data_IF_895931775720
#
_entry.id   IF_895931775720
#
_cell.length_a   1.000
_cell.length_b   1.000
_cell.length_c   1.000
_cell.angle_alpha   90.00
_cell.angle_beta   90.00
_cell.angle_gamma   90.00
#
_symmetry.space_group_name_H-M   'P 1'
#
loop_
_entity.id
_entity.type
_entity.pdbx_description
1 polymer ?
#
# COMPACT_ATOMS: atom_id res chain seq x y z
N UNK A 1 -12.63 16.28 31.50
CA UNK A 1 -12.69 14.75 30.83
C UNK A 1 -13.26 14.42 29.39
N UNK A 2 -14.02 15.86 29.10
CA UNK A 2 -14.09 15.76 27.41
C UNK A 2 -12.87 15.65 26.28
N UNK A 3 -11.90 15.65 26.68
CA UNK A 3 -10.77 15.75 25.30
C UNK A 3 -9.78 14.62 25.72
N UNK A 4 -10.27 13.55 27.02
CA UNK A 4 -9.95 11.85 26.39
C UNK A 4 -11.02 10.86 25.84
N UNK A 5 -12.68 11.57 25.96
CA UNK A 5 -13.80 10.81 25.24
C UNK A 5 -13.27 11.30 23.89
N UNK A 6 -12.59 11.96 23.14
CA UNK A 6 -12.72 12.96 21.74
C UNK A 6 -11.56 11.61 21.27
N UNK A 7 -10.46 11.41 22.31
CA UNK A 7 -9.30 10.18 21.62
C UNK A 7 -9.78 9.41 21.62
N UNK A 8 -10.45 9.05 22.22
CA UNK A 8 -11.06 7.30 22.13
C UNK A 8 -11.96 7.25 21.27
N UNK A 9 -12.94 8.46 20.48
CA UNK A 9 -13.72 8.20 19.59
C UNK A 9 -12.45 8.18 18.36
N UNK A 10 -12.06 9.41 18.25
CA UNK A 10 -11.05 9.06 17.54
C UNK A 10 -10.25 7.79 16.74
N UNK A 11 -9.82 7.04 17.97
CA UNK A 11 -8.94 6.04 18.12
C UNK A 11 -9.90 4.79 17.70
N UNK A 12 -11.43 4.56 17.66
CA UNK A 12 -12.49 4.16 17.31
C UNK A 12 -12.43 4.06 15.98
N UNK A 13 -12.51 5.34 15.65
CA UNK A 13 -12.81 5.54 14.36
C UNK A 13 -11.87 4.97 12.97
N UNK A 14 -10.45 5.11 13.65
CA UNK A 14 -8.98 5.07 12.65
C UNK A 14 -9.20 3.52 12.92
N UNK A 15 -9.26 2.54 14.00
CA UNK A 15 -9.18 1.15 13.90
C UNK A 15 -11.07 0.51 12.92
N UNK A 16 -12.32 1.09 13.00
CA UNK A 16 -12.99 0.78 11.70
C UNK A 16 -12.33 0.92 10.35
N UNK A 17 -11.68 2.07 10.26
CA UNK A 17 -11.15 2.03 9.07
C UNK A 17 -10.25 1.09 8.22
N UNK A 18 -9.29 0.67 9.55
CA UNK A 18 -7.98 0.27 8.71
C UNK A 18 -8.97 -1.57 8.49
N UNK A 19 -9.77 -1.38 9.11
CA UNK A 19 -10.65 -3.04 8.76
C UNK A 19 -11.47 -2.94 7.34
N UNK A 20 -12.33 -1.62 7.51
CA UNK A 20 -12.83 -1.27 5.94
C UNK A 20 -12.05 -1.53 4.04
N UNK A 21 -10.43 -1.65 4.86
CA UNK A 21 -10.09 -1.93 3.34
C UNK A 21 -9.05 -3.48 2.95
N UNK A 22 -9.79 -4.04 3.72
CA UNK A 22 -9.41 -5.37 3.95
C UNK A 22 -9.98 -6.17 2.58
N UNK A 23 -9.90 -6.72 1.74
CA UNK A 23 -10.05 -7.40 0.71
C UNK A 23 -9.84 -8.86 0.25
N UNK A 24 -10.53 -10.00 0.09
CA UNK A 24 -9.89 -11.56 -0.04
C UNK A 24 -10.31 -11.46 -1.94
N UNK A 25 -9.49 -11.91 -2.86
CA UNK A 25 -9.56 -12.47 -3.75
C UNK A 25 -9.54 -14.52 -4.16
N UNK A 26 -10.23 -14.71 -5.06
CA UNK A 26 -10.06 -16.44 -5.08
C UNK A 26 -10.09 -16.19 -6.59
N UNK A 27 -8.96 -16.88 -7.78
CA UNK A 27 -8.44 -17.30 -8.75
C UNK A 27 -8.97 -18.63 -9.32
N UNK A 28 -10.24 -19.22 -10.12
CA UNK A 28 -9.96 -20.54 -10.15
C UNK A 28 -9.40 -20.42 -11.81
N UNK A 29 -9.15 -21.55 -12.30
CA UNK A 29 -9.39 -22.14 -13.90
C UNK A 29 -10.49 -22.90 -13.72
N UNK A 30 -10.98 -22.40 -15.26
CA UNK A 30 -12.17 -23.38 -15.45
C UNK A 30 -12.37 -24.67 -15.88
N UNK A 31 -11.19 -24.99 -16.26
CA UNK A 31 -11.27 -26.63 -16.85
C UNK A 31 -10.53 -27.19 -15.68
N UNK A 32 -10.53 -28.46 -15.37
CA UNK A 32 -9.22 -29.52 -14.61
C UNK A 32 -8.13 -29.52 -15.42
N UNK A 33 -6.86 -29.69 -14.49
CA UNK A 33 -5.78 -29.82 -15.18
C UNK A 33 -5.26 -28.77 -15.43
N UNK A 34 -5.63 -27.33 -15.66
CA UNK A 34 -5.06 -26.43 -16.41
C UNK A 34 -4.47 -25.62 -14.58
N UNK A 35 -3.49 -25.14 -14.83
CA UNK A 35 -2.61 -24.17 -13.59
C UNK A 35 -2.21 -22.84 -14.05
N UNK A 36 -2.51 -22.21 -12.78
CA UNK A 36 -3.03 -20.93 -13.18
C UNK A 36 -1.51 -19.91 -12.08
N UNK A 37 -1.22 -19.35 -13.05
CA UNK A 37 -0.06 -18.02 -12.05
C UNK A 37 -0.71 -16.25 -12.07
N UNK A 38 -0.48 -16.15 -11.11
CA UNK A 38 -1.57 -14.64 -10.70
C UNK A 38 -0.02 -14.02 -10.18
N UNK A 39 -0.61 -12.28 -10.91
CA UNK A 39 0.77 -11.44 -10.82
C UNK A 39 -0.22 -10.47 -10.59
N UNK A 40 0.16 -9.38 -9.51
CA UNK A 40 -1.07 -8.67 -8.92
C UNK A 40 -0.01 -7.43 -8.92
N UNK A 41 -0.21 -6.07 -9.55
CA UNK A 41 0.71 -4.61 -9.50
C UNK A 41 1.98 -5.10 -9.64
N UNK A 42 2.75 -5.90 -10.60
CA UNK A 42 4.00 -5.83 -10.80
C UNK A 42 4.56 -7.23 -9.84
N UNK A 43 3.48 -7.98 -8.77
CA UNK A 43 4.32 -8.89 -7.62
C UNK A 43 3.25 -10.06 -8.24
N UNK A 44 4.36 -11.28 -8.41
CA UNK A 44 4.04 -12.53 -8.67
C UNK A 44 3.41 -13.04 -7.33
N UNK A 45 1.92 -13.19 -7.16
CA UNK A 45 1.29 -14.20 -5.92
C UNK A 45 1.87 -15.25 -5.71
N UNK A 46 1.75 -16.03 -6.82
CA UNK A 46 2.08 -17.61 -6.84
C UNK A 46 3.26 -17.90 -7.71
N UNK A 47 4.29 -18.03 -6.80
CA UNK A 47 5.58 -18.73 -7.81
C UNK A 47 5.72 -20.20 -8.75
N UNK A 48 4.77 -21.03 -7.61
CA UNK A 48 4.19 -22.48 -8.68
C UNK A 48 3.03 -21.83 -9.14
N UNK A 49 3.12 -22.42 -10.35
CA UNK A 49 1.27 -22.40 -10.81
C UNK A 49 0.30 -23.22 -9.77
N UNK A 50 -0.53 -22.76 -10.15
CA UNK A 50 -1.91 -23.65 -9.22
C UNK A 50 -3.35 -23.50 -9.67
N UNK A 51 -4.04 -24.96 -9.90
CA UNK A 51 -4.94 -24.80 -10.14
C UNK A 51 -6.28 -23.41 -9.79
N UNK A 52 -6.13 -23.51 -8.21
CA UNK A 52 -6.71 -22.14 -7.73
C UNK A 52 -5.62 -21.41 -6.49
N UNK A 53 -5.91 -19.97 -6.39
CA UNK A 53 -4.90 -18.99 -5.88
C UNK A 53 -6.10 -17.92 -5.20
N UNK A 54 -5.50 -18.26 -3.85
CA UNK A 54 -6.49 -17.48 -2.70
C UNK A 54 -5.42 -16.05 -2.46
N UNK A 55 -5.99 -15.09 -2.54
CA UNK A 55 -5.27 -13.94 -2.02
C UNK A 55 -6.07 -13.18 -1.33
N UNK A 56 -5.22 -12.70 -0.39
CA UNK A 56 -5.66 -11.44 0.67
C UNK A 56 -4.85 -10.04 0.25
N UNK A 57 -5.59 -9.08 0.55
CA UNK A 57 -5.13 -7.78 0.04
C UNK A 57 -5.95 -6.64 0.82
N UNK A 58 -5.47 -5.23 0.09
CA UNK A 58 -6.09 -4.36 0.22
C UNK A 58 -7.37 -4.05 -1.06
N UNK A 59 -8.54 -3.48 -0.57
CA UNK A 59 -9.43 -3.54 -1.69
C UNK A 59 -9.13 -2.33 -2.79
N UNK A 60 -9.74 -2.15 -4.25
CA UNK A 60 -9.45 -1.38 -5.00
C UNK A 60 -9.71 -2.40 -6.15
N UNK A 61 -9.05 -1.04 -7.28
CA UNK A 61 -8.30 -1.39 -8.60
C UNK A 61 -7.23 -1.79 -8.91
N UNK A 62 -6.64 -3.16 -9.26
CA UNK A 62 -5.36 -3.72 -9.63
C UNK A 62 -5.12 -4.04 -10.73
N UNK A 63 -4.12 -3.99 -11.53
CA UNK A 63 -3.21 -4.23 -12.37
C UNK A 63 -3.67 -5.83 -12.56
N UNK A 64 -4.10 -7.13 -12.71
CA UNK A 64 -4.09 -8.49 -12.54
C UNK A 64 -3.43 -8.82 -13.96
N UNK A 65 -1.92 -9.62 -14.09
CA UNK A 65 -1.75 -10.33 -15.20
C UNK A 65 -2.32 -11.99 -15.01
N UNK A 66 -2.42 -12.65 -15.73
CA UNK A 66 -2.78 -13.85 -15.44
C UNK A 66 -2.08 -15.00 -16.26
N UNK A 67 -1.77 -15.53 -16.34
CA UNK A 67 -1.20 -17.12 -16.68
C UNK A 67 -1.37 -17.82 -17.12
N UNK A 68 -1.81 -18.85 -17.47
CA UNK A 68 -2.88 -20.18 -17.56
C UNK A 68 -1.73 -21.47 -18.36
N UNK A 69 -1.53 -22.67 -17.94
CA UNK A 69 -0.70 -23.38 -18.19
C UNK A 69 -1.72 -24.74 -18.29
N UNK A 70 -1.79 -25.48 -19.58
CA UNK A 70 -2.39 -26.30 -19.92
C UNK A 70 -1.15 -27.30 -20.76
N UNK A 71 -0.88 -28.00 -20.03
CA UNK A 71 0.39 -29.18 -20.55
C UNK A 71 1.67 -28.15 -20.45
N UNK A 72 2.44 -28.30 -21.87
CA UNK A 72 3.56 -27.66 -22.34
C UNK A 72 3.31 -25.84 -22.44
N UNK A 73 1.85 -25.83 -22.61
CA UNK A 73 1.36 -24.42 -23.68
C UNK A 73 1.18 -23.24 -22.57
N UNK A 74 1.72 -22.18 -23.01
CA UNK A 74 1.75 -20.66 -21.89
C UNK A 74 0.23 -20.42 -22.80
N UNK A 75 -0.94 -19.60 -21.91
CA UNK A 75 -1.90 -18.40 -22.16
C UNK A 75 -1.23 -17.31 -20.94
N UNK A 76 -1.50 -16.24 -21.75
CA UNK A 76 -1.45 -14.83 -20.59
C UNK A 76 -2.40 -13.44 -21.09
N UNK A 77 -2.91 -13.26 -19.94
CA UNK A 77 -3.90 -12.17 -19.88
C UNK A 77 -3.60 -11.34 -18.94
N UNK A 78 -3.96 -9.71 -19.46
CA UNK A 78 -3.91 -8.65 -18.04
C UNK A 78 -5.35 -7.91 -18.46
N UNK A 79 -5.22 -7.86 -16.98
CA UNK A 79 -6.86 -6.98 -16.97
C UNK A 79 -6.69 -6.23 -15.57
N UNK A 80 -7.36 -5.02 -15.89
CA UNK A 80 -7.99 -4.48 -14.75
C UNK A 80 -9.27 -4.83 -13.70
N UNK A 81 -8.91 -5.50 -12.60
CA UNK A 81 -9.98 -5.89 -12.08
C UNK A 81 -10.09 -5.29 -10.59
N UNK A 82 -11.59 -4.51 -10.15
CA UNK A 82 -11.64 -4.20 -8.92
C UNK A 82 -11.93 -5.25 -8.46
N UNK A 83 -11.05 -5.57 -6.84
CA UNK A 83 -11.69 -6.06 -5.56
C UNK A 83 -12.19 -5.46 -5.09
N UNK A 84 -13.45 -5.67 -4.37
CA UNK A 84 -14.26 -5.21 -3.46
C UNK A 84 -13.60 -5.19 -2.55
N UNK A 85 -13.94 -4.57 -1.34
CA UNK A 85 -13.57 -4.33 0.02
C UNK A 85 -13.84 -4.32 0.56
N UNK A 86 -14.07 -4.87 1.76
CA UNK A 86 -15.19 -5.67 2.55
C UNK A 86 -15.86 -7.35 2.38
N UNK A 87 -15.16 -7.47 1.19
CA UNK A 87 -15.36 -8.60 0.65
C UNK A 87 -14.50 -9.55 -0.18
N UNK A 88 -14.95 -11.23 -0.37
CA UNK A 88 -14.41 -12.56 -1.10
C UNK A 88 -15.28 -12.36 -2.46
N UNK A 89 -13.87 -11.96 -3.08
CA UNK A 89 -14.41 -11.62 -5.02
C UNK A 89 -13.99 -13.70 -4.93
N UNK A 90 -14.36 -13.85 -6.32
CA UNK A 90 -14.18 -15.05 -6.95
C UNK A 90 -13.79 -14.78 -8.55
N UNK A 91 -13.04 -15.54 -8.66
CA UNK A 91 -12.51 -15.31 -10.40
C UNK A 91 -12.50 -16.24 -10.90
N UNK A 92 -13.34 -16.60 -11.94
CA UNK A 92 -12.82 -17.58 -12.59
C UNK A 92 -12.57 -17.47 -13.96
N UNK A 93 -11.30 -18.37 -14.30
CA UNK A 93 -10.72 -18.11 -15.77
C UNK A 93 -11.04 -19.14 -16.65
N UNK A 94 -11.64 -18.58 -17.57
CA UNK A 94 -12.04 -19.69 -19.17
C UNK A 94 -10.59 -19.20 -20.23
N UNK A 95 -10.49 -20.27 -20.80
CA UNK A 95 -9.89 -20.50 -22.23
C UNK A 95 -10.73 -20.57 -23.56
N UNK A 96 -11.20 -19.30 -23.98
CA UNK A 96 -11.74 -19.68 -25.11
C UNK A 96 -11.31 -20.59 -26.39
N UNK A 97 -12.17 -21.03 -27.45
CA UNK A 97 -11.87 -21.78 -28.22
C UNK A 97 -10.79 -21.18 -29.62
N UNK A 98 -11.08 -20.11 -29.28
CA UNK A 98 -10.08 -18.92 -30.23
C UNK A 98 -8.48 -19.18 -29.08
N UNK A 99 -8.38 -19.28 -28.15
CA UNK A 99 -7.43 -19.34 -27.67
C UNK A 99 -7.19 -18.18 -26.88
N UNK A 100 -8.04 -17.12 -26.39
CA UNK A 100 -7.89 -15.93 -25.91
C UNK A 100 -8.25 -16.35 -24.57
N UNK A 101 -7.53 -15.58 -23.50
CA UNK A 101 -8.57 -15.96 -22.23
C UNK A 101 -8.91 -14.96 -21.36
N UNK A 102 -10.57 -15.16 -20.55
CA UNK A 102 -11.31 -14.38 -20.27
C UNK A 102 -11.49 -14.72 -18.70
N UNK A 103 -11.45 -13.65 -18.12
CA UNK A 103 -11.25 -13.55 -16.59
C UNK A 103 -13.24 -13.01 -16.32
N UNK A 104 -13.77 -13.73 -15.14
CA UNK A 104 -15.13 -13.37 -15.08
C UNK A 104 -15.36 -13.76 -13.77
N UNK A 105 -15.88 -12.54 -12.59
CA UNK A 105 -16.14 -12.75 -11.83
C UNK A 105 -17.69 -13.17 -11.43
N UNK A 106 -17.27 -14.44 -11.10
CA UNK A 106 -18.01 -15.37 -10.83
C UNK A 106 -19.31 -15.28 -9.66
N UNK A 107 -18.35 -14.52 -8.12
CA UNK A 107 -19.00 -14.55 -6.75
C UNK A 107 -18.43 -13.49 -6.10
N UNK A 108 -19.08 -12.78 -5.35
CA UNK A 108 -18.72 -11.94 -4.40
C UNK A 108 -19.79 -11.83 -3.10
N UNK A 109 -18.86 -12.57 -1.72
CA UNK A 109 -19.72 -12.69 -0.96
C UNK A 109 -19.22 -11.80 0.22
N UNK A 110 -19.55 -11.46 1.19
CA UNK A 110 -19.34 -9.95 2.14
C UNK A 110 -18.79 -10.98 2.98
N UNK A 111 -17.22 -10.39 3.39
CA UNK A 111 -16.37 -11.09 4.58
C UNK A 111 -17.12 -10.74 6.25
N UNK A 112 -17.34 -12.12 6.50
CA UNK A 112 -17.89 -12.27 8.33
C UNK A 112 -17.39 -11.60 9.02
N UNK A 113 -17.18 -10.59 10.45
CA UNK A 113 -16.13 -10.25 11.58
C UNK A 113 -14.98 -11.08 11.71
N UNK A 114 -15.62 -12.28 12.18
CA UNK A 114 -14.33 -13.64 12.37
C UNK A 114 -13.43 -13.26 11.40
N UNK A 115 -13.38 -13.50 10.10
CA UNK A 115 -12.70 -13.83 8.97
C UNK A 115 -11.86 -12.43 8.89
N UNK A 116 -12.05 -11.21 9.56
CA UNK A 116 -11.40 -9.92 9.90
C UNK A 116 -10.31 -10.28 10.76
N UNK A 117 -10.52 -10.98 11.85
CA UNK A 117 -10.07 -11.03 12.81
C UNK A 117 -9.19 -11.80 13.29
N UNK A 118 -9.40 -13.05 12.29
CA UNK A 118 -8.42 -14.52 12.18
C UNK A 118 -7.84 -14.84 10.81
N UNK A 119 -7.85 -13.89 10.40
CA UNK A 119 -7.37 -14.06 8.84
C UNK A 119 -6.45 -15.00 8.11
N UNK A 120 -5.32 -15.63 9.26
CA UNK A 120 -4.45 -16.15 8.93
C UNK A 120 -4.99 -18.26 9.10
N UNK A 121 -5.74 -17.85 10.12
CA UNK A 121 -6.97 -19.02 9.80
C UNK A 121 -8.03 -19.56 8.59
N UNK A 122 -8.13 -18.36 7.86
CA UNK A 122 -9.01 -18.29 6.79
C UNK A 122 -8.28 -18.46 5.32
N UNK A 123 -7.33 -17.79 5.52
CA UNK A 123 -6.49 -17.20 3.95
C UNK A 123 -4.60 -17.77 4.40
N UNK A 124 -4.57 -18.49 3.31
CA UNK A 124 -2.87 -19.29 3.71
C UNK A 124 -2.20 -18.51 3.67
N UNK A 125 -1.22 -17.98 4.95
CA UNK A 125 0.01 -17.18 5.02
C UNK A 125 1.20 -17.05 4.40
N UNK A 126 1.49 -18.28 3.18
CA UNK A 126 2.46 -18.18 2.72
C UNK A 126 2.19 -17.70 1.29
N UNK A 127 0.95 -17.18 0.63
CA UNK A 127 0.60 -16.66 -0.64
C UNK A 127 0.66 -14.58 -0.41
N UNK A 128 0.88 -14.28 0.68
CA UNK A 128 1.03 -13.06 1.36
C UNK A 128 1.76 -12.11 0.35
N UNK A 129 1.69 -11.85 -0.91
CA UNK A 129 1.98 -10.67 -1.26
C UNK A 129 1.65 -9.75 0.38
N UNK A 130 2.17 -9.24 0.44
CA UNK A 130 2.65 -8.08 1.53
C UNK A 130 2.48 -6.84 -0.03
N UNK A 131 1.20 -6.42 -0.09
CA UNK A 131 1.17 -5.36 -1.23
C UNK A 131 0.91 -4.05 0.01
N UNK A 132 2.51 -3.74 -0.51
CA UNK A 132 2.92 -2.37 -0.14
C UNK A 132 1.87 -1.62 -0.77
N UNK A 133 0.90 -1.08 -0.57
CA UNK A 133 0.22 -0.01 -0.84
C UNK A 133 1.49 1.00 -1.02
N UNK A 134 1.26 0.98 -2.56
CA UNK A 134 2.01 2.16 -2.96
C UNK A 134 1.19 3.14 -2.61
N UNK A 135 1.59 3.77 -1.01
CA UNK A 135 1.72 4.94 -0.19
C UNK A 135 1.22 6.35 -1.68
N UNK A 136 0.18 6.46 -2.05
CA UNK A 136 -0.28 7.16 -2.93
C UNK A 136 1.33 8.45 -2.83
N UNK A 137 1.60 8.87 -4.19
CA UNK A 137 2.46 9.31 -4.60
C UNK A 137 2.93 9.84 -3.31
N UNK A 138 3.96 9.37 -2.07
CA UNK A 138 4.57 10.96 -1.71
C UNK A 138 5.14 12.15 -2.59
N UNK A 139 4.08 13.03 -2.11
CA UNK A 139 4.02 14.59 -2.86
C UNK A 139 5.56 14.93 -2.77
N UNK A 140 6.22 15.36 -3.78
CA UNK A 140 7.42 15.64 -3.83
C UNK A 140 7.88 16.26 -2.12
N UNK A 141 9.35 15.89 -1.54
CA UNK A 141 8.82 16.52 -0.28
C UNK A 141 9.88 18.04 -0.59
N UNK A 142 9.18 19.23 -0.78
CA UNK A 142 9.66 19.84 -0.96
C UNK A 142 10.29 20.54 0.46
N UNK A 143 11.46 20.29 0.47
CA UNK A 143 12.27 20.54 1.36
C UNK A 143 12.43 22.19 1.13
N UNK A 144 11.25 22.62 2.62
CA UNK A 144 11.22 23.34 3.32
C UNK A 144 12.29 23.54 4.11
N UNK A 145 13.29 24.15 4.05
CA UNK A 145 14.97 24.40 4.87
C UNK A 145 14.43 24.11 6.56
N UNK A 146 14.57 23.16 7.13
CA UNK A 146 14.60 23.38 8.92
C UNK A 146 15.45 23.97 9.02
N UNK A 147 15.03 25.14 9.63
CA UNK A 147 14.83 25.84 10.47
C UNK A 147 15.87 25.35 11.61
N UNK A 148 17.05 24.46 11.43
CA UNK A 148 17.25 24.23 13.15
C UNK A 148 17.69 25.13 14.34
N UNK A 149 16.23 25.54 14.78
CA UNK A 149 16.49 26.32 16.28
C UNK A 149 17.28 25.27 17.42
N UNK A 150 18.96 25.25 17.08
CA UNK A 150 19.64 24.30 18.23
C UNK A 150 20.11 25.45 18.66
N UNK A 151 19.96 25.58 20.23
CA UNK A 151 20.59 26.50 21.19
C UNK A 151 22.22 26.63 21.42
N UNK A 152 22.67 27.75 20.60
CA UNK A 152 23.93 27.94 20.52
C UNK A 152 23.67 29.78 20.60
N UNK A 153 22.92 29.73 21.95
CA UNK A 153 23.00 31.48 21.98
C UNK A 153 24.28 32.18 22.84
N UNK A 154 25.10 31.79 22.94
CA UNK A 154 26.33 32.14 24.20
C UNK A 154 27.87 32.30 23.30
N UNK A 155 27.72 31.86 22.04
CA UNK A 155 29.26 31.81 20.82
C UNK A 155 28.87 32.78 20.23
N UNK A 156 27.68 33.28 19.57
CA UNK A 156 27.79 34.09 18.49
C UNK A 156 27.79 35.60 18.98
N UNK A 157 26.73 36.34 20.31
CA UNK A 157 27.38 37.50 21.04
C UNK A 157 28.85 37.99 21.71
N UNK A 158 30.19 37.02 22.13
CA UNK A 158 31.31 37.46 21.56
C UNK A 158 31.78 38.17 20.64
N UNK A 159 31.25 37.77 19.66
CA UNK A 159 32.46 37.99 18.01
C UNK A 159 31.17 39.29 17.59
N UNK A 160 30.10 39.58 17.93
CA UNK A 160 29.30 39.92 17.14
C UNK A 160 29.50 41.78 18.01
N UNK A 161 30.07 41.65 19.76
CA UNK A 161 30.41 42.68 20.22
C UNK A 161 31.65 43.24 20.25
N UNK A 162 32.62 42.10 19.63
CA UNK A 162 33.68 42.70 19.52
C UNK A 162 33.87 43.72 18.31
N UNK A 163 33.13 43.18 17.18
CA UNK A 163 32.75 43.85 15.48
C UNK A 163 32.98 45.07 15.86
N UNK A 164 31.52 45.05 16.64
CA UNK A 164 30.58 46.65 17.43
C UNK A 164 31.69 47.40 18.27
N UNK A 165 32.40 47.15 18.78
CA UNK A 165 33.58 48.01 19.33
C UNK A 165 34.39 48.22 18.65
N UNK A 166 35.01 47.05 17.63
CA UNK A 166 36.17 48.00 16.50
C UNK A 166 35.64 49.05 15.80
N UNK A 167 34.15 49.04 15.22
CA UNK A 167 33.53 49.65 14.45
C UNK A 167 33.52 51.36 15.15
N UNK A 168 33.13 51.43 16.17
CA UNK A 168 32.88 52.49 17.21
C UNK A 168 33.81 52.88 17.30
N UNK A 169 35.15 52.43 17.88
CA UNK A 169 36.36 53.15 17.94
C UNK A 169 36.82 53.87 16.56
N UNK A 170 36.35 53.69 15.33
CA UNK A 170 36.93 53.96 14.23
C UNK A 170 36.13 55.21 13.61
N UNK A 171 34.95 54.91 14.21
CA UNK A 171 33.97 56.05 13.49
C UNK A 171 34.34 57.48 14.55
N UNK A 172 34.43 57.07 16.17
CA UNK A 172 35.08 58.20 16.65
C UNK A 172 36.51 58.66 16.11
N UNK A 173 37.76 58.15 15.77
CA UNK A 173 38.80 58.68 15.55
C UNK A 173 38.96 59.11 14.13
N UNK A 174 37.76 59.28 13.49
CA UNK A 174 37.62 59.86 12.12
C UNK A 174 36.57 61.09 12.04
N UNK A 175 36.32 61.58 13.21
CA UNK A 175 35.25 63.20 13.86
C UNK A 175 35.43 63.86 14.60
N UNK A 176 36.66 63.93 14.82
CA UNK A 176 37.75 64.55 15.34
C UNK A 176 38.70 65.64 14.31
#
# INVERSE_FOLDING_TARGET
MKKKSLLIVGLLLIIGDAMAEMAAATFKAAEEGQKIQVIIDKKVINSQPKSVVKIKGAGGVHQVKIKVFKGPKQFTTKEQLRIKAGYKNEFTIFLNADRSLKVKRTRSTRMYNFQYKRPDKFYNRRFYAKIKTRHSKRLPKIRLPLVCYSKDYLTQSTTAYKSYLFLRERVKATSS
#
